data_IF_814930977941
#
_entry.id   IF_814930977941
#
_cell.length_a   1.000
_cell.length_b   1.000
_cell.length_c   1.000
_cell.angle_alpha   90.00
_cell.angle_beta   90.00
_cell.angle_gamma   90.00
#
_symmetry.space_group_name_H-M   'P 1'
#
loop_
_entity.id
_entity.type
_entity.pdbx_description
1 polymer ?
#
# COMPACT_ATOMS: atom_id res chain seq x y z
N UNK A 1 -22.30 8.25 10.36
CA UNK A 1 -22.85 6.88 9.19
C UNK A 1 -22.10 5.59 9.31
N UNK A 2 -22.22 4.92 9.99
CA UNK A 2 -21.22 3.54 10.09
C UNK A 2 -21.67 2.88 9.11
N UNK A 3 -20.91 2.52 8.06
CA UNK A 3 -21.73 1.51 6.51
C UNK A 3 -20.62 0.46 6.77
N UNK A 4 -21.31 -0.24 7.21
CA UNK A 4 -20.13 -1.74 7.33
C UNK A 4 -19.88 -2.21 5.75
N UNK A 5 -20.72 -2.16 4.66
CA UNK A 5 -20.98 -2.52 3.60
C UNK A 5 -19.46 -1.52 2.94
N UNK A 6 -19.31 -0.53 2.99
CA UNK A 6 -18.36 0.46 2.63
C UNK A 6 -17.07 0.32 3.14
N UNK A 7 -16.77 -0.68 4.66
CA UNK A 7 -15.91 -1.25 5.13
C UNK A 7 -15.57 -2.38 4.39
N UNK A 8 -15.98 -3.14 3.97
CA UNK A 8 -15.46 -4.32 3.52
C UNK A 8 -15.41 -4.56 1.79
N UNK A 9 -15.82 -3.04 1.32
CA UNK A 9 -15.06 -3.23 -0.16
C UNK A 9 -13.90 -2.27 0.01
N UNK A 10 -13.20 -1.31 1.31
CA UNK A 10 -12.36 -0.88 1.31
C UNK A 10 -11.08 -2.09 2.17
N UNK A 11 -12.03 -2.98 2.29
CA UNK A 11 -11.27 -4.08 2.88
C UNK A 11 -10.57 -5.11 1.78
N UNK A 12 -11.42 -5.23 1.29
CA UNK A 12 -11.08 -6.25 -0.26
C UNK A 12 -10.20 -5.29 -1.21
N UNK A 13 -10.31 -4.20 -1.21
CA UNK A 13 -9.80 -3.32 -2.24
C UNK A 13 -7.88 -2.96 -1.57
N UNK A 14 -7.99 -2.50 -0.05
CA UNK A 14 -6.72 -3.14 0.45
C UNK A 14 -5.93 -4.55 0.31
N UNK A 15 -6.79 -5.33 0.52
CA UNK A 15 -6.01 -6.66 0.21
C UNK A 15 -5.62 -7.07 -1.18
N UNK A 16 -6.58 -6.64 -1.97
CA UNK A 16 -6.34 -6.46 -3.85
C UNK A 16 -4.75 -5.48 -4.23
N UNK A 17 -5.01 -4.43 -3.50
CA UNK A 17 -3.67 -3.48 -3.71
C UNK A 17 -2.18 -4.68 -3.25
N UNK A 18 -2.51 -4.98 -2.13
CA UNK A 18 -1.18 -5.47 -1.50
C UNK A 18 -0.82 -7.00 -2.52
N UNK A 19 -1.75 -7.40 -2.87
CA UNK A 19 -1.50 -8.88 -3.55
C UNK A 19 -1.02 -8.38 -4.88
N UNK A 20 -1.58 -7.33 -5.48
CA UNK A 20 -0.94 -6.70 -6.88
C UNK A 20 0.51 -6.16 -6.36
N UNK A 21 0.59 -5.36 -5.18
CA UNK A 21 1.71 -4.98 -5.05
C UNK A 21 2.91 -5.67 -5.01
N UNK A 22 3.00 -6.81 -4.27
CA UNK A 22 3.79 -8.11 -4.32
C UNK A 22 3.73 -8.77 -5.09
N UNK A 23 2.54 -8.89 -6.40
CA UNK A 23 2.93 -9.77 -7.52
C UNK A 23 4.05 -8.99 -8.53
N UNK A 24 3.84 -7.75 -8.78
CA UNK A 24 4.73 -6.84 -9.40
C UNK A 24 6.40 -6.90 -8.68
N UNK A 25 6.20 -6.99 -7.41
CA UNK A 25 7.58 -6.67 -7.32
C UNK A 25 8.69 -7.90 -7.60
N UNK A 26 7.61 -9.16 -7.40
CA UNK A 26 8.42 -10.71 -7.43
C UNK A 26 8.34 -10.76 -9.02
N UNK A 27 7.96 -10.06 -9.92
CA UNK A 27 8.65 -9.76 -10.96
C UNK A 27 9.24 -9.00 -11.46
N UNK A 28 9.85 -8.40 -10.88
CA UNK A 28 11.04 -7.14 -10.70
C UNK A 28 10.18 -5.24 -11.24
N UNK A 29 9.03 -5.31 -10.80
CA UNK A 29 8.45 -4.19 -11.56
C UNK A 29 8.23 -3.05 -10.04
N UNK A 30 9.10 -2.84 -9.97
CA UNK A 30 8.94 -1.49 -8.96
C UNK A 30 8.08 -0.76 -8.80
N UNK A 31 8.13 0.27 -9.55
CA UNK A 31 7.29 0.98 -9.84
C UNK A 31 5.51 0.93 -9.93
N UNK A 32 5.19 -0.31 -10.74
CA UNK A 32 4.31 -0.54 -10.41
C UNK A 32 3.65 -1.03 -9.22
N UNK A 33 4.82 -1.97 -8.77
CA UNK A 33 4.54 -2.61 -7.11
C UNK A 33 4.31 -1.59 -6.03
N UNK A 34 4.72 -0.34 -6.23
CA UNK A 34 5.10 0.66 -5.30
C UNK A 34 3.88 1.68 -5.56
N UNK A 35 3.30 1.16 -6.77
CA UNK A 35 1.86 2.25 -7.42
C UNK A 35 0.97 1.44 -6.49
N UNK A 36 1.00 0.03 -6.07
CA UNK A 36 -0.11 -0.36 -5.46
C UNK A 36 -0.54 -0.50 -4.16
N UNK A 37 1.10 -0.68 -3.32
CA UNK A 37 1.46 -0.51 -2.22
C UNK A 37 0.92 0.72 -1.42
N UNK A 38 1.38 2.08 -2.79
CA UNK A 38 0.69 3.39 -2.11
C UNK A 38 -0.75 3.53 -2.40
N UNK A 39 -1.67 3.13 -3.09
CA UNK A 39 -3.39 2.70 -3.15
C UNK A 39 -3.44 2.05 -1.59
N UNK A 40 -2.82 1.02 -1.27
CA UNK A 40 -3.11 0.17 -0.03
C UNK A 40 -2.64 1.01 1.21
N UNK A 41 -1.72 1.98 1.29
CA UNK A 41 -1.86 3.21 2.50
C UNK A 41 -3.06 4.17 2.55
N UNK A 42 -3.59 4.32 1.48
CA UNK A 42 -4.90 5.49 1.01
C UNK A 42 -5.97 4.72 1.43
N UNK A 43 -6.34 3.47 1.44
CA UNK A 43 -7.41 2.56 1.75
C UNK A 43 -7.61 2.01 2.79
N UNK A 44 -6.37 2.02 3.58
CA UNK A 44 -6.25 1.23 5.03
C UNK A 44 -6.60 2.46 6.36
N UNK A 45 -7.16 1.61 7.14
CA UNK A 45 -7.46 2.44 8.42
C UNK A 45 -6.07 2.86 9.75
N UNK A 46 -4.89 2.44 8.94
CA UNK A 46 -4.27 2.61 9.95
C UNK A 46 -2.99 2.83 9.34
N UNK A 47 -2.17 3.87 8.55
CA UNK A 47 -1.15 3.88 7.46
C UNK A 47 -0.31 3.73 7.97
N UNK A 48 0.15 4.49 9.62
CA UNK A 48 1.27 4.42 10.30
C UNK A 48 2.30 2.87 10.79
N UNK A 49 1.15 1.85 11.38
CA UNK A 49 1.40 0.47 11.13
C UNK A 49 1.41 -0.02 10.25
N UNK A 50 0.88 -0.13 9.27
CA UNK A 50 0.99 -0.71 7.52
C UNK A 50 2.61 0.32 7.33
N UNK A 51 2.77 1.12 7.26
CA UNK A 51 4.52 1.44 6.99
C UNK A 51 5.33 0.93 7.72
N UNK A 52 5.25 0.97 9.10
CA UNK A 52 6.36 0.18 9.62
C UNK A 52 6.30 -1.37 9.47
N UNK A 53 5.44 -2.33 8.70
CA UNK A 53 5.17 -3.33 8.38
C UNK A 53 6.02 -3.42 6.97
N UNK A 54 5.33 -2.66 6.04
CA UNK A 54 6.55 -2.09 4.92
C UNK A 54 8.06 -2.09 5.19
N UNK A 55 7.95 -1.56 6.22
CA UNK A 55 9.67 -1.24 6.36
C UNK A 55 10.34 -2.46 6.55
N UNK A 56 9.76 -3.50 7.04
CA UNK A 56 10.58 -4.38 7.19
C UNK A 56 10.07 -5.17 6.77
N UNK A 57 9.19 -5.88 5.74
CA UNK A 57 8.92 -6.65 4.58
C UNK A 57 9.63 -6.13 3.19
N UNK A 58 9.61 -4.80 2.85
CA UNK A 58 10.01 -4.47 1.70
C UNK A 58 11.55 -4.34 1.50
N UNK A 59 12.07 -4.81 0.41
CA UNK A 59 13.57 -4.20 0.50
C UNK A 59 13.94 -2.67 0.57
N UNK A 60 15.16 -2.33 0.75
CA UNK A 60 15.33 -0.85 0.90
C UNK A 60 15.17 0.24 0.06
N UNK A 61 15.44 -0.20 -1.04
CA UNK A 61 15.32 0.72 -2.23
C UNK A 61 13.50 0.58 -2.61
N UNK A 62 13.05 -0.54 -2.50
CA UNK A 62 11.05 -0.68 -2.78
C UNK A 62 11.16 0.35 -1.59
N UNK A 63 11.22 0.61 -0.47
CA UNK A 63 10.54 1.20 0.53
C UNK A 63 10.73 2.81 0.25
N UNK A 64 11.99 3.06 0.01
CA UNK A 64 12.24 4.44 -0.42
C UNK A 64 11.87 5.15 -1.29
N UNK A 65 11.15 4.45 -2.68
CA UNK A 65 10.32 4.80 -3.45
C UNK A 65 9.22 4.72 -2.86
N UNK A 66 8.60 3.86 -2.44
CA UNK A 66 7.60 4.16 -1.86
C UNK A 66 7.05 5.51 -0.60
N UNK A 67 8.21 5.69 -0.11
CA UNK A 67 8.33 7.21 0.71
C UNK A 67 8.13 8.44 0.27
N UNK A 68 8.84 7.67 -1.16
CA UNK A 68 8.75 9.43 -2.30
C UNK A 68 7.29 9.64 -2.54
N UNK A 69 6.71 8.78 -2.94
CA UNK A 69 5.06 8.50 -3.21
C UNK A 69 3.73 9.06 -2.58
N UNK A 70 4.45 8.71 -0.91
CA UNK A 70 3.53 9.35 0.42
C UNK A 70 3.49 10.90 0.07
N UNK A 71 4.72 11.82 0.19
CA UNK A 71 4.51 12.90 0.66
C UNK A 71 3.56 13.71 -0.66
N UNK A 72 2.98 12.79 -1.37
CA UNK A 72 1.77 13.57 -2.19
C UNK A 72 0.59 13.31 -1.77
N UNK A 73 0.44 12.23 -0.86
CA UNK A 73 -0.62 11.89 -0.39
C UNK A 73 -1.36 12.70 1.27
N UNK A 74 -0.30 12.87 1.79
CA UNK A 74 -0.40 13.56 3.19
C UNK A 74 -0.67 15.11 3.82
N UNK A 75 -0.47 15.61 2.32
CA UNK A 75 -0.45 17.60 2.31
C UNK A 75 -2.24 17.50 2.51
#
# INVERSE_FOLDING_TARGET
LWDPAKNEKLQELFLQEVQMGQLWLSRGEHQLGVEHLSNALLVCGQPQELLKVFKHTLPPQVFEMLLHKIPLICQ
#
